data_IF_048287973927
#
_entry.id   IF_048287973927
#
_cell.length_a   1.000
_cell.length_b   1.000
_cell.length_c   1.000
_cell.angle_alpha   90.00
_cell.angle_beta   90.00
_cell.angle_gamma   90.00
#
_symmetry.space_group_name_H-M   'P 1'
#
loop_
_entity.id
_entity.type
_entity.pdbx_description
1 polymer ?
#
# COMPACT_ATOMS: atom_id res chain seq x y z
N UNK A 1 -12.19 -10.97 17.00
CA UNK A 1 -12.95 -9.87 16.18
C UNK A 1 -13.38 -10.22 14.83
N UNK A 2 -14.47 -10.36 13.91
CA UNK A 2 -14.99 -10.68 12.90
C UNK A 2 -14.46 -9.82 11.82
N UNK A 3 -14.41 -9.66 10.48
CA UNK A 3 -14.27 -8.60 9.65
C UNK A 3 -15.69 -7.79 9.39
N UNK A 4 -16.72 -8.61 9.50
CA UNK A 4 -17.46 -6.94 9.91
C UNK A 4 -17.46 -6.52 11.38
N UNK A 5 -17.29 -6.87 12.05
CA UNK A 5 -16.75 -5.74 13.22
C UNK A 5 -15.51 -4.67 13.01
N UNK A 6 -14.43 -4.62 12.60
CA UNK A 6 -13.58 -4.16 11.61
C UNK A 6 -13.90 -3.45 11.14
N UNK A 7 -15.12 -3.35 10.01
CA UNK A 7 -15.80 -2.33 8.63
C UNK A 7 -16.33 -1.51 9.91
N UNK A 8 -17.22 -2.03 10.85
CA UNK A 8 -18.42 -1.41 12.10
C UNK A 8 -17.23 -0.25 12.68
N UNK A 9 -15.80 -0.30 13.14
CA UNK A 9 -15.56 0.57 13.85
C UNK A 9 -15.15 2.13 13.26
N UNK A 10 -15.15 2.42 12.08
CA UNK A 10 -15.40 3.77 11.48
C UNK A 10 -14.17 4.27 11.18
N UNK A 11 -13.25 3.59 11.57
CA UNK A 11 -11.04 3.94 11.70
C UNK A 11 -11.17 3.47 10.32
N UNK A 12 -10.89 5.20 10.19
CA UNK A 12 -9.66 5.45 8.60
C UNK A 12 -8.75 4.82 8.25
N UNK A 13 -8.26 4.07 9.61
CA UNK A 13 -7.08 3.67 9.32
C UNK A 13 -6.97 2.04 8.89
N UNK A 14 -8.49 1.45 9.20
CA UNK A 14 -8.65 0.20 8.81
C UNK A 14 -9.18 -0.19 7.35
N UNK A 15 -9.49 1.48 6.77
CA UNK A 15 -10.31 0.98 5.50
C UNK A 15 -9.14 1.63 4.72
N UNK A 16 -7.93 2.38 5.18
CA UNK A 16 -6.85 2.21 4.53
C UNK A 16 -5.94 0.86 4.09
N UNK A 17 -6.00 0.29 5.22
CA UNK A 17 -5.09 -0.93 4.71
C UNK A 17 -5.80 -1.91 4.20
N UNK A 18 -6.99 -1.93 3.96
CA UNK A 18 -8.02 -2.94 3.47
C UNK A 18 -7.56 -2.08 1.68
N UNK A 19 -7.76 -1.03 1.56
CA UNK A 19 -7.76 -0.27 0.23
C UNK A 19 -6.22 -0.75 0.01
N UNK A 20 -4.85 -0.45 0.64
CA UNK A 20 -4.20 -0.97 0.72
C UNK A 20 -3.90 -2.24 -0.12
N UNK A 21 -4.01 -3.23 0.45
CA UNK A 21 -4.25 -4.73 0.32
C UNK A 21 -4.95 -4.83 -1.37
N UNK A 22 -5.96 -4.20 -1.28
CA UNK A 22 -6.49 -4.18 -2.76
C UNK A 22 -5.51 -3.41 -3.88
N UNK A 23 -4.86 -2.35 -3.42
CA UNK A 23 -4.02 -1.71 -4.81
C UNK A 23 -2.94 -2.98 -4.43
N UNK A 24 -2.08 -3.15 -4.02
CA UNK A 24 -1.42 -4.25 -3.89
C UNK A 24 -1.78 -5.58 -4.86
N UNK A 25 -2.92 -6.10 -5.37
CA UNK A 25 -3.31 -7.12 -5.86
C UNK A 25 -3.84 -6.28 -7.29
N UNK A 26 -4.26 -5.48 -7.21
CA UNK A 26 -4.28 -4.73 -8.44
C UNK A 26 -2.88 -4.27 -9.33
N UNK A 27 -1.80 -4.04 -8.14
CA UNK A 27 -0.52 -3.69 -9.09
C UNK A 27 0.19 -4.24 -9.50
N UNK A 28 0.14 -5.84 -8.52
CA UNK A 28 0.67 -7.11 -9.52
C UNK A 28 0.19 -7.39 -10.74
N UNK A 29 -1.47 -7.83 -10.83
CA UNK A 29 -2.22 -7.96 -11.58
C UNK A 29 -2.01 -7.23 -12.80
N UNK A 30 -2.40 -6.01 -13.22
CA UNK A 30 -1.86 -4.99 -13.80
C UNK A 30 -0.55 -5.02 -14.54
N UNK A 31 0.12 -4.33 -13.44
CA UNK A 31 1.74 -4.70 -13.96
C UNK A 31 1.77 -6.11 -14.33
N UNK A 32 1.47 -6.84 -14.68
CA UNK A 32 1.81 -8.02 -15.51
C UNK A 32 1.53 -8.45 -16.62
N UNK A 33 -0.37 -7.57 -16.66
CA UNK A 33 -1.11 -7.89 -17.80
C UNK A 33 -0.08 -6.65 -19.27
N UNK A 34 0.30 -5.52 -17.93
CA UNK A 34 0.62 -4.58 -19.39
C UNK A 34 2.40 -4.76 -20.20
N UNK A 35 2.33 -5.79 -18.94
CA UNK A 35 4.17 -5.97 -19.70
C UNK A 35 4.06 -6.78 -21.32
N UNK A 36 2.93 -7.48 -21.40
CA UNK A 36 2.66 -8.08 -22.80
C UNK A 36 2.51 -6.67 -24.01
N UNK A 37 1.98 -5.68 -23.32
CA UNK A 37 2.50 -4.34 -24.45
C UNK A 37 3.61 -4.34 -25.11
N UNK A 38 4.09 -4.31 -26.19
CA UNK A 38 4.89 -4.49 -27.09
C UNK A 38 5.43 -2.97 -27.06
N UNK A 39 5.14 -1.84 -26.19
CA UNK A 39 5.54 -0.53 -26.09
C UNK A 39 6.60 -0.69 -24.87
N UNK A 40 7.72 -0.60 -25.34
CA UNK A 40 9.23 -0.39 -24.26
C UNK A 40 8.88 0.49 -22.84
N UNK A 41 8.26 1.82 -22.90
CA UNK A 41 7.86 2.18 -22.11
C UNK A 41 6.91 2.03 -20.82
N UNK A 42 5.75 1.58 -21.24
CA UNK A 42 4.86 0.87 -20.44
C UNK A 42 5.24 -0.22 -19.63
N UNK A 43 6.41 -1.46 -20.30
CA UNK A 43 6.65 -2.08 -19.87
C UNK A 43 7.67 -1.57 -19.00
N UNK A 44 8.62 -0.59 -18.87
CA UNK A 44 9.06 0.12 -17.33
C UNK A 44 8.41 0.45 -16.65
N UNK A 45 7.44 1.24 -16.52
CA UNK A 45 6.63 1.28 -15.94
C UNK A 45 5.66 0.14 -15.20
N UNK A 46 5.43 -0.62 -15.91
CA UNK A 46 5.01 -2.01 -15.68
C UNK A 46 5.86 -3.01 -14.73
N UNK A 47 6.87 -3.06 -14.61
CA UNK A 47 8.28 -3.25 -13.59
C UNK A 47 8.14 -2.52 -12.50
N UNK A 48 7.91 -1.45 -12.13
CA UNK A 48 7.71 -0.14 -11.40
C UNK A 48 6.84 -0.23 -10.49
N UNK A 49 5.67 -0.94 -11.16
CA UNK A 49 3.95 -1.25 -10.27
C UNK A 49 3.81 -2.12 -9.76
N UNK A 50 4.83 -3.06 -10.20
CA UNK A 50 4.96 -4.46 -10.10
C UNK A 50 6.18 -4.51 -8.46
N UNK A 51 6.90 -4.01 -8.58
CA UNK A 51 7.57 -3.71 -7.72
C UNK A 51 6.99 -2.82 -6.50
N UNK A 52 5.87 -2.12 -6.52
CA UNK A 52 5.27 -1.64 -5.73
C UNK A 52 4.37 -1.75 -5.10
N UNK A 53 4.10 -3.66 -5.54
CA UNK A 53 2.72 -4.14 -4.99
C UNK A 53 3.88 -4.87 -3.95
N UNK A 54 4.81 -5.19 -4.10
CA UNK A 54 5.89 -6.33 -2.73
C UNK A 54 6.09 -4.93 -1.88
N UNK A 55 6.59 -3.59 -2.10
CA UNK A 55 6.67 -2.59 -1.11
C UNK A 55 5.31 -2.04 -0.31
N UNK A 56 4.39 -2.66 -1.16
CA UNK A 56 2.79 -2.32 -0.13
C UNK A 56 2.70 -3.22 0.87
N UNK A 57 2.76 -4.53 0.16
CA UNK A 57 3.16 -5.86 1.44
C UNK A 57 3.25 -6.23 1.81
N UNK A 58 5.02 -5.32 2.29
CA UNK A 58 5.97 -5.22 3.46
C UNK A 58 5.01 -3.85 4.41
N UNK A 59 4.27 -2.48 3.65
CA UNK A 59 4.18 -1.66 4.14
C UNK A 59 2.20 -2.13 4.78
N UNK A 60 2.19 -3.00 4.46
CA UNK A 60 0.53 -3.29 5.06
C UNK A 60 0.89 -4.66 6.29
N UNK A 61 1.51 -5.32 5.93
CA UNK A 61 2.22 -6.44 6.53
C UNK A 61 3.02 -6.78 7.30
N UNK A 62 3.30 -6.45 8.31
CA UNK A 62 4.32 -6.12 9.18
C UNK A 62 5.01 -7.27 9.82
N UNK A 63 4.20 -8.59 9.63
CA UNK A 63 4.33 -9.81 10.12
C UNK A 63 5.48 -10.62 9.21
N UNK A 64 5.07 -10.01 7.75
CA UNK A 64 6.40 -10.34 6.95
C UNK A 64 7.56 -9.74 6.99
N UNK A 65 8.16 -8.50 7.83
CA UNK A 65 9.56 -8.13 8.43
C UNK A 65 9.73 -9.18 9.47
N UNK A 66 9.13 -9.69 9.92
CA UNK A 66 10.07 -10.61 10.89
C UNK A 66 10.12 -11.83 10.50
N UNK A 67 9.30 -12.54 9.62
CA UNK A 67 9.69 -13.90 8.82
C UNK A 67 10.46 -13.97 8.00
N UNK A 68 10.62 -13.17 7.40
CA UNK A 68 11.24 -12.58 6.00
C UNK A 68 12.84 -12.05 6.39
N UNK A 69 14.26 -12.46 6.28
CA UNK A 69 15.01 -12.09 6.66
C UNK A 69 15.78 -10.95 5.81
N UNK A 70 14.42 -9.58 5.76
CA UNK A 70 14.91 -8.60 4.97
C UNK A 70 16.50 -8.45 5.90
N UNK A 71 17.07 -6.76 4.77
CA UNK A 71 18.34 -6.34 5.22
C UNK A 71 17.40 -5.34 6.38
N UNK A 72 18.55 -5.00 7.41
CA UNK A 72 18.31 -3.88 8.42
C UNK A 72 17.81 -2.89 7.98
N UNK A 73 18.18 -2.43 6.62
CA UNK A 73 18.04 -1.26 6.32
C UNK A 73 16.58 -0.90 5.82
N UNK A 74 16.49 -2.14 5.03
CA UNK A 74 15.32 -1.96 4.69
C UNK A 74 14.01 -2.47 5.80
N UNK A 75 14.34 -3.18 6.78
CA UNK A 75 13.25 -2.76 8.16
C UNK A 75 13.14 -1.77 8.56
N UNK A 76 14.76 -1.21 9.26
CA UNK A 76 14.53 0.24 9.83
C UNK A 76 13.21 1.48 8.53
N UNK A 77 13.85 1.55 7.12
CA UNK A 77 12.65 2.20 6.43
C UNK A 77 11.48 1.47 6.60
N UNK A 78 10.81 1.03 6.22
CA UNK A 78 9.27 0.47 6.69
C UNK A 78 8.83 0.55 8.28
N UNK A 79 9.68 0.98 9.10
CA UNK A 79 9.34 0.95 10.84
C UNK A 79 9.00 2.79 10.27
N UNK A 80 9.69 3.20 9.76
CA UNK A 80 9.97 4.76 9.33
C UNK A 80 8.33 5.53 8.93
N UNK A 81 7.93 4.14 8.22
CA UNK A 81 6.42 4.16 7.48
C UNK A 81 5.25 3.85 8.15
N UNK A 82 5.30 3.53 9.49
CA UNK A 82 4.31 3.06 10.51
C UNK A 82 3.44 4.21 10.84
N UNK A 83 3.69 5.57 10.34
CA UNK A 83 2.78 6.58 10.78
C UNK A 83 1.80 6.69 9.49
N UNK A 84 0.45 7.30 10.44
CA UNK A 84 -0.59 7.58 8.96
C UNK A 84 0.24 8.17 8.19
N UNK A 85 0.13 9.64 8.79
CA UNK A 85 1.51 10.57 7.47
C UNK A 85 2.59 10.04 6.88
N UNK A 86 3.16 9.04 7.19
CA UNK A 86 4.32 8.29 6.21
C UNK A 86 3.55 7.18 5.11
N UNK A 87 2.92 6.83 5.49
CA UNK A 87 1.91 5.88 4.88
C UNK A 87 0.99 7.00 3.63
N UNK A 88 0.43 7.57 4.22
CA UNK A 88 -0.14 8.65 2.96
C UNK A 88 0.76 9.06 1.91
N UNK A 89 2.47 9.62 2.55
CA UNK A 89 3.15 10.29 1.73
C UNK A 89 3.66 8.89 0.43
N UNK A 90 3.69 7.63 1.07
CA UNK A 90 4.41 6.96 0.13
C UNK A 90 3.19 6.08 -0.82
N UNK A 91 2.08 6.46 -0.66
CA UNK A 91 0.97 5.99 -1.14
C UNK A 91 0.46 7.20 -1.81
N UNK A 92 0.96 8.35 -1.74
CA UNK A 92 1.01 9.35 -2.74
C UNK A 92 1.70 9.16 -3.54
N UNK A 93 3.25 9.22 -3.26
CA UNK A 93 4.48 9.24 -4.26
C UNK A 93 3.75 7.83 -5.22
N UNK A 94 3.63 7.08 -4.43
CA UNK A 94 3.60 5.83 -5.42
C UNK A 94 2.29 5.64 -6.46
N UNK A 95 1.36 6.56 -6.15
CA UNK A 95 0.02 7.01 -6.79
C UNK A 95 0.63 8.33 -7.97
N UNK A 96 0.94 8.82 -7.59
CA UNK A 96 2.25 10.05 -8.64
C UNK A 96 2.94 9.25 -9.41
N UNK A 97 3.52 8.69 -9.32
CA UNK A 97 4.37 7.32 -10.82
C UNK A 97 3.76 6.71 -11.16
N UNK A 98 2.62 5.85 -11.00
CA UNK A 98 2.17 5.27 -11.57
C UNK A 98 1.43 6.22 -12.25
N UNK A 99 0.66 7.12 -11.85
CA UNK A 99 -0.10 8.43 -13.06
C UNK A 99 0.60 8.66 -14.02
N UNK A 100 2.37 8.77 -13.25
CA UNK A 100 3.19 9.09 -14.80
C UNK A 100 3.08 9.05 -15.70
N UNK A 101 3.02 6.97 -16.04
CA UNK A 101 2.97 6.19 -16.50
C UNK A 101 1.91 6.61 -17.67
N UNK A 102 0.59 7.20 -17.33
CA UNK A 102 -0.25 7.14 -17.92
C UNK A 102 -0.71 8.52 -18.91
N UNK A 103 0.40 9.46 -18.75
CA UNK A 103 0.58 10.70 -19.62
C UNK A 103 1.16 10.21 -20.97
N UNK A 104 1.58 9.37 -21.10
CA UNK A 104 2.17 9.05 -22.73
C UNK A 104 0.67 8.21 -23.37
N UNK A 105 0.05 7.34 -22.57
CA UNK A 105 -0.80 6.66 -22.78
C UNK A 105 -1.19 6.09 -21.98
N UNK A 106 -3.31 6.24 -22.25
CA UNK A 106 -4.26 5.90 -21.43
C UNK A 106 -4.10 4.02 -20.97
N UNK A 107 -3.71 2.98 -20.39
CA UNK A 107 -3.57 2.23 -20.23
C UNK A 107 -4.08 1.41 -19.02
N UNK A 108 -4.37 -0.06 -18.89
CA UNK A 108 -5.36 -0.23 -17.83
C UNK A 108 -4.31 -0.21 -16.46
N UNK A 109 -3.09 0.56 -16.27
CA UNK A 109 -2.38 1.05 -14.92
C UNK A 109 -2.84 1.89 -14.51
N UNK A 110 -4.35 2.91 -15.04
CA UNK A 110 -4.84 3.75 -14.47
C UNK A 110 -5.93 3.39 -13.16
N UNK A 111 -5.76 1.95 -13.17
CA UNK A 111 -6.90 1.29 -12.25
C UNK A 111 -6.25 1.50 -10.92
N UNK A 112 -5.11 0.83 -10.80
CA UNK A 112 -4.06 1.49 -9.67
C UNK A 112 -3.50 2.07 -9.11
N UNK A 113 -3.53 3.36 -10.30
CA UNK A 113 -3.16 4.65 -9.91
C UNK A 113 -4.55 5.14 -8.80
N UNK A 114 -5.47 5.38 -9.37
CA UNK A 114 -6.67 5.37 -8.52
C UNK A 114 -6.83 4.93 -6.82
N UNK A 115 -6.68 3.56 -7.32
CA UNK A 115 -6.69 2.83 -6.13
C UNK A 115 -5.85 2.96 -4.65
N UNK A 116 -4.60 3.43 -5.31
CA UNK A 116 -3.44 3.93 -4.87
C UNK A 116 -3.83 5.62 -3.95
N UNK A 117 -4.55 6.04 -4.98
CA UNK A 117 -4.84 7.69 -4.15
C UNK A 117 -5.74 7.58 -3.79
N UNK A 118 -6.94 6.80 -3.02
CA UNK A 118 -7.65 6.84 -2.54
C UNK A 118 -7.09 6.20 -1.55
N UNK A 119 -6.22 5.21 -1.12
CA UNK A 119 -5.61 4.87 -0.17
C UNK A 119 -4.90 5.55 0.80
N UNK A 120 -4.45 6.01 -0.11
CA UNK A 120 -3.42 7.35 0.31
C UNK A 120 -4.64 8.78 1.30
N UNK A 121 -5.48 8.68 0.12
CA UNK A 121 -6.43 9.90 1.05
C UNK A 121 -6.77 9.40 1.97
N UNK A 122 -7.39 7.91 2.60
CA UNK A 122 -7.94 7.61 3.15
C UNK A 122 -7.22 7.61 4.82
N UNK A 123 -5.48 7.61 4.74
CA UNK A 123 -4.70 7.81 5.38
C UNK A 123 -4.22 8.53 5.68
N UNK A 124 -4.64 10.11 4.73
CA UNK A 124 -4.24 11.22 5.62
C UNK A 124 -5.84 12.13 6.14
N UNK A 125 -6.91 11.22 5.64
CA UNK A 125 -7.88 11.37 6.31
C UNK A 125 -7.77 10.88 8.06
N UNK A 126 -7.20 9.93 7.56
CA UNK A 126 -6.80 9.40 9.44
C UNK A 126 -5.90 10.12 10.28
N UNK A 127 -4.70 10.61 9.33
CA UNK A 127 -3.73 11.52 10.17
C UNK A 127 -4.67 12.83 10.51
N UNK A 128 -5.28 13.54 9.52
CA UNK A 128 -5.60 14.80 9.85
C UNK A 128 -6.82 14.71 11.40
N UNK A 129 -7.71 13.65 11.05
CA UNK A 129 -8.63 13.19 12.05
C UNK A 129 -7.70 13.01 13.55
N UNK A 130 -6.89 12.71 13.65
CA UNK A 130 -5.73 12.51 14.84
C UNK A 130 -6.10 10.84 15.17
N UNK A 131 -6.17 10.33 14.50
CA UNK A 131 -7.11 8.97 15.01
C UNK A 131 -5.06 7.63 14.90
N UNK A 132 -5.26 7.24 16.06
CA UNK A 132 -4.01 6.51 16.09
C UNK A 132 -4.21 5.40 14.98
N UNK A 133 -3.05 4.81 14.36
CA UNK A 133 -2.96 3.61 13.58
C UNK A 133 -3.41 2.38 14.26
N UNK A 134 -4.55 2.25 13.95
CA UNK A 134 -4.97 0.79 14.07
C UNK A 134 -5.03 -0.10 13.45
N UNK A 135 -3.98 -1.22 12.88
CA UNK A 135 -3.94 -2.01 12.18
C UNK A 135 -4.91 -3.11 12.27
N UNK A 136 -5.52 -3.99 11.55
CA UNK A 136 -6.27 -4.93 11.37
C UNK A 136 -5.49 -6.47 11.75
N UNK A 137 -6.76 -6.76 12.93
CA UNK A 137 -6.05 -8.27 13.94
C UNK A 137 -6.08 -9.06 13.29
N UNK A 138 -6.27 -9.61 12.04
CA UNK A 138 -6.33 -10.90 11.03
C UNK A 138 -4.78 -10.30 9.88
N UNK A 139 -4.57 -8.77 10.07
CA UNK A 139 -3.27 -8.78 9.03
C UNK A 139 -1.89 -8.45 10.28
N UNK A 140 -1.70 -9.28 11.77
CA UNK A 140 -0.79 -8.94 12.60
C UNK A 140 -1.32 -7.84 13.56
N UNK A 141 -2.31 -6.86 13.58
CA UNK A 141 -2.10 -5.71 14.46
C UNK A 141 -2.24 -5.80 16.33
N UNK A 142 -3.08 -7.23 16.50
CA UNK A 142 -2.86 -7.51 17.76
C UNK A 142 -2.24 -7.48 18.55
N UNK A 143 -1.13 -8.39 17.95
CA UNK A 143 -0.23 -9.12 19.14
C UNK A 143 1.04 -8.53 18.62
N UNK A 144 1.26 -7.90 17.53
CA UNK A 144 3.09 -7.23 16.99
C UNK A 144 2.99 -5.91 17.32
N UNK A 145 2.31 -5.10 17.33
CA UNK A 145 1.42 -3.55 16.98
C UNK A 145 2.05 -3.16 19.14
N UNK A 146 1.73 -4.62 19.76
CA UNK A 146 2.33 -4.37 21.58
C UNK A 146 3.54 -4.68 21.80
N UNK A 147 4.12 -5.40 20.81
CA UNK A 147 6.10 -5.75 20.61
C UNK A 147 6.82 -4.25 19.69
N UNK A 148 6.09 -3.73 19.90
CA UNK A 148 7.57 -2.65 19.13
C UNK A 148 7.04 -1.46 20.68
N UNK A 149 7.66 -2.31 21.84
CA UNK A 149 8.42 -1.28 22.85
C UNK A 149 9.64 -1.58 23.11
#
# INVERSE_FOLDING_TARGET
>A
MTLKEEFATRNFSIYGQWLGILSMILCFALGIANIFSFKVFIIIFSVITLCFSFVILFIEVPLLLRICPTSSTFDNAIRKISTNYMRAAAYGVMAVVVFLSCISHATSLIVPGIFLSLTGLCYVLAAVKGQAFVGSKTLGGAGVAQMIV
#
